data_IF_358469446954
#
_entry.id   IF_358469446954
#
_cell.length_a   1.000
_cell.length_b   1.000
_cell.length_c   1.000
_cell.angle_alpha   90.00
_cell.angle_beta   90.00
_cell.angle_gamma   90.00
#
_symmetry.space_group_name_H-M   'P 1'
#
loop_
_entity.id
_entity.type
_entity.pdbx_description
1 polymer ?
#
# COMPACT_ATOMS: atom_id res chain seq x y z
N UNK A 1 19.84 -6.32 -16.90
CA UNK A 1 19.37 -6.17 -16.03
C UNK A 1 19.24 -4.95 -15.07
N UNK A 2 18.15 -3.96 -15.39
CA UNK A 2 18.08 -2.59 -15.09
C UNK A 2 17.77 -2.06 -13.57
N UNK A 3 18.10 -1.19 -13.14
CA UNK A 3 17.87 -0.51 -11.71
C UNK A 3 17.24 0.66 -11.34
N UNK A 4 16.36 0.75 -11.07
CA UNK A 4 15.97 1.89 -11.19
C UNK A 4 15.26 2.60 -9.59
N UNK A 5 15.42 3.87 -9.22
CA UNK A 5 14.94 4.60 -8.07
C UNK A 5 14.00 5.43 -8.24
N UNK A 6 12.65 5.40 -7.80
CA UNK A 6 11.82 6.63 -7.82
C UNK A 6 11.43 7.00 -6.47
N UNK A 7 11.47 8.15 -6.73
CA UNK A 7 11.06 9.34 -5.47
C UNK A 7 9.49 8.96 -5.19
N UNK A 8 9.47 8.77 -3.84
CA UNK A 8 7.96 8.59 -2.83
C UNK A 8 7.88 9.85 -2.62
N UNK A 9 8.83 11.09 -2.28
CA UNK A 9 8.36 12.50 -1.99
C UNK A 9 9.27 13.52 -2.37
N UNK A 10 8.68 14.92 -2.15
CA UNK A 10 9.33 15.71 -3.45
C UNK A 10 11.21 15.53 -2.35
N UNK A 11 11.89 16.05 -3.20
CA UNK A 11 13.53 15.85 -2.41
C UNK A 11 14.14 17.31 -3.08
N UNK A 12 14.58 17.94 -1.73
CA UNK A 12 14.70 19.30 -1.97
C UNK A 12 16.48 18.82 -2.09
N UNK A 13 17.37 19.73 -2.98
CA UNK A 13 18.63 19.97 -3.10
C UNK A 13 19.43 20.13 -1.69
N UNK A 14 20.15 18.72 -1.27
CA UNK A 14 21.24 18.84 0.02
C UNK A 14 20.63 18.15 0.87
N UNK A 15 19.12 17.15 0.47
CA UNK A 15 18.49 16.44 0.82
C UNK A 15 18.90 15.04 1.17
N UNK A 16 18.93 14.46 2.00
CA UNK A 16 19.90 13.16 2.14
C UNK A 16 19.00 11.82 1.26
N UNK A 17 18.81 11.22 0.20
CA UNK A 17 18.37 10.09 -0.46
C UNK A 17 18.39 8.89 0.41
N UNK A 18 17.53 8.36 0.70
CA UNK A 18 17.02 7.37 1.52
C UNK A 18 16.31 6.52 0.98
N UNK A 19 16.47 5.26 1.42
CA UNK A 19 15.32 3.86 0.98
C UNK A 19 15.35 2.97 2.37
N UNK A 20 13.98 2.28 2.41
CA UNK A 20 14.44 0.88 3.15
C UNK A 20 14.64 -0.41 2.78
N UNK A 21 15.67 -0.49 3.94
CA UNK A 21 15.97 -1.64 3.57
C UNK A 21 15.16 -3.26 3.75
N UNK A 22 14.03 -2.28 4.65
CA UNK A 22 12.76 -3.34 5.64
C UNK A 22 11.48 -3.42 4.78
N UNK A 23 10.45 -4.40 4.91
CA UNK A 23 9.05 -4.17 4.79
C UNK A 23 8.75 -2.70 5.18
N UNK A 24 8.11 -2.41 4.65
CA UNK A 24 7.51 -0.83 5.14
C UNK A 24 6.55 -1.47 6.24
N UNK A 25 5.51 -2.72 6.21
CA UNK A 25 4.64 -3.00 7.26
C UNK A 25 4.84 -3.52 8.76
N UNK A 26 6.02 -3.46 8.80
CA UNK A 26 7.10 -4.16 10.04
C UNK A 26 6.32 -3.53 11.51
N UNK A 27 6.48 -3.67 12.61
CA UNK A 27 5.76 -3.25 13.50
C UNK A 27 7.63 -2.79 13.97
N UNK A 28 7.21 -2.17 15.76
CA UNK A 28 8.03 -1.47 16.40
C UNK A 28 9.45 -1.99 16.38
N UNK A 29 9.26 -3.09 17.48
CA UNK A 29 9.90 -4.57 17.40
C UNK A 29 11.14 -5.08 16.31
N UNK A 30 10.10 -5.44 15.72
CA UNK A 30 10.39 -6.14 14.41
C UNK A 30 11.28 -5.22 13.48
N UNK A 31 11.00 -4.02 13.47
CA UNK A 31 11.93 -2.93 13.06
C UNK A 31 13.01 -2.76 13.84
N UNK A 32 13.05 -2.57 14.87
CA UNK A 32 14.49 -2.49 15.36
C UNK A 32 15.33 -3.92 15.51
N UNK A 33 14.73 -5.23 15.53
CA UNK A 33 15.25 -6.49 15.61
C UNK A 33 15.58 -6.54 14.28
N UNK A 34 15.43 -6.09 13.19
CA UNK A 34 15.78 -6.61 11.79
C UNK A 34 16.99 -5.71 11.45
N UNK A 35 16.74 -4.49 11.91
CA UNK A 35 17.83 -3.33 11.07
C UNK A 35 18.76 -3.78 12.20
N UNK A 36 19.02 -4.03 13.13
CA UNK A 36 20.53 -4.41 13.68
C UNK A 36 21.41 -5.75 13.43
N UNK A 37 20.60 -6.25 11.93
CA UNK A 37 21.57 -7.42 11.14
C UNK A 37 22.39 -6.52 10.24
N UNK A 38 22.36 -4.94 10.62
CA UNK A 38 22.71 -4.31 9.63
C UNK A 38 23.51 -3.45 10.52
N UNK A 39 23.83 -3.77 11.92
CA UNK A 39 24.72 -3.38 12.76
C UNK A 39 24.50 -1.81 13.35
N UNK A 40 23.51 -1.11 12.93
CA UNK A 40 23.29 0.50 13.35
C UNK A 40 21.76 0.30 13.72
N UNK A 41 21.67 1.19 14.64
CA UNK A 41 20.24 1.71 15.51
C UNK A 41 19.41 2.76 14.55
N UNK A 42 18.03 2.80 14.01
CA UNK A 42 17.72 3.41 13.42
C UNK A 42 17.38 4.57 14.57
N UNK A 43 17.77 5.56 13.58
CA UNK A 43 17.09 7.05 14.74
C UNK A 43 16.44 8.26 13.84
N UNK A 44 16.02 7.31 12.55
CA UNK A 44 14.84 8.59 11.98
C UNK A 44 13.45 8.60 13.14
N UNK A 45 12.95 10.26 12.87
CA UNK A 45 11.78 10.43 13.86
C UNK A 45 10.84 9.54 14.32
N UNK A 46 10.67 8.77 13.66
CA UNK A 46 9.22 7.45 14.63
C UNK A 46 10.36 6.90 14.82
N UNK A 47 11.52 6.00 14.94
CA UNK A 47 12.28 5.08 15.87
C UNK A 47 12.73 6.05 17.11
N UNK A 48 12.91 7.14 16.93
CA UNK A 48 13.59 8.56 17.86
C UNK A 48 12.63 8.99 19.24
N UNK A 49 10.93 8.54 18.82
CA UNK A 49 10.03 8.48 19.49
C UNK A 49 8.95 8.02 19.99
N UNK A 50 8.99 7.36 21.10
CA UNK A 50 7.58 5.80 21.54
C UNK A 50 6.76 6.31 21.49
N UNK A 51 5.93 7.36 21.28
CA UNK A 51 4.68 8.04 21.11
C UNK A 51 4.43 7.95 19.60
N UNK A 52 5.44 8.10 18.63
CA UNK A 52 5.70 7.97 17.19
C UNK A 52 5.51 6.47 16.66
N UNK A 53 6.30 5.91 17.61
CA UNK A 53 6.39 3.87 17.44
C UNK A 53 5.09 3.86 17.78
N UNK A 54 4.49 4.25 19.14
CA UNK A 54 3.27 3.06 19.38
C UNK A 54 2.09 3.47 17.96
N UNK A 55 2.28 5.10 17.35
CA UNK A 55 1.21 5.43 16.97
C UNK A 55 1.28 4.27 15.25
N UNK A 56 2.28 4.51 15.13
CA UNK A 56 2.93 3.78 13.42
C UNK A 56 2.50 2.73 13.40
N UNK A 57 2.88 2.13 15.11
CA UNK A 57 2.35 0.35 15.11
C UNK A 57 1.01 0.27 15.05
N UNK A 58 0.18 1.06 15.68
CA UNK A 58 -1.60 1.34 15.86
C UNK A 58 -1.96 1.13 14.30
N UNK A 59 -1.57 1.96 13.37
CA UNK A 59 -1.29 2.24 12.38
C UNK A 59 -1.28 0.97 11.51
N UNK A 60 0.04 0.45 11.83
CA UNK A 60 -0.24 -0.92 11.11
C UNK A 60 -0.90 -2.18 10.96
N UNK A 61 -1.51 -2.30 12.47
CA UNK A 61 -1.91 -3.15 13.13
C UNK A 61 -3.92 -2.53 12.63
N UNK A 62 -4.38 -1.63 12.11
CA UNK A 62 -5.48 -0.66 11.58
C UNK A 62 -5.25 -0.98 10.30
N UNK A 63 -4.37 -1.29 9.33
CA UNK A 63 -4.38 -1.35 8.38
C UNK A 63 -4.77 -2.79 7.73
N UNK A 64 -4.05 -3.81 8.84
CA UNK A 64 -4.45 -5.40 9.06
C UNK A 64 -5.95 -5.82 9.25
N UNK A 65 -6.53 -4.50 10.19
CA UNK A 65 -7.93 -4.51 10.94
C UNK A 65 -8.90 -4.20 9.40
N UNK A 66 -8.14 -3.56 8.65
CA UNK A 66 -9.40 -3.04 7.95
C UNK A 66 -9.36 -4.13 6.66
N UNK A 67 -7.91 -4.41 6.09
CA UNK A 67 -8.22 -6.07 5.04
C UNK A 67 -8.84 -7.04 5.84
N UNK A 68 -8.78 -7.34 7.35
CA UNK A 68 -9.55 -8.49 7.95
C UNK A 68 -11.11 -8.29 7.20
N UNK A 69 -11.35 -6.64 7.97
CA UNK A 69 -12.80 -6.72 7.59
C UNK A 69 -13.95 -6.72 6.44
N UNK A 70 -12.73 -6.24 5.49
CA UNK A 70 -12.96 -6.37 4.02
C UNK A 70 -13.21 -7.68 3.33
N UNK A 71 -12.48 -8.18 4.20
CA UNK A 71 -12.46 -9.65 3.51
C UNK A 71 -13.80 -10.67 4.04
N UNK A 72 -14.65 -10.29 5.13
CA UNK A 72 -15.76 -10.67 5.71
C UNK A 72 -16.80 -10.37 4.76
N UNK A 73 -17.84 -10.73 3.98
CA UNK A 73 -18.42 -10.50 3.06
C UNK A 73 -19.64 -9.60 3.81
N UNK A 74 -20.05 -10.14 4.76
CA UNK A 74 -21.34 -9.26 5.40
C UNK A 74 -21.10 -8.09 5.39
N UNK A 75 -19.71 -7.38 5.26
CA UNK A 75 -19.29 -5.43 5.83
C UNK A 75 -19.30 -5.52 4.46
N UNK A 76 -19.17 -6.40 3.09
CA UNK A 76 -19.31 -5.84 1.72
C UNK A 76 -20.57 -4.71 1.15
N UNK A 77 -20.78 -3.77 1.85
CA UNK A 77 -21.72 -2.90 1.58
C UNK A 77 -21.47 -1.54 0.92
N UNK A 78 -21.66 -0.60 -0.37
CA UNK A 78 -20.71 0.09 -0.81
C UNK A 78 -20.76 1.21 0.61
N UNK A 79 -21.10 1.34 1.37
CA UNK A 79 -21.18 2.56 2.66
C UNK A 79 -20.13 1.69 3.52
N UNK A 80 -20.22 0.44 4.16
CA UNK A 80 -18.80 -0.41 4.71
C UNK A 80 -17.66 -0.03 3.96
N UNK A 81 -17.75 -0.83 2.66
CA UNK A 81 -15.95 -0.36 1.88
C UNK A 81 -15.60 1.12 1.91
N UNK A 82 -16.62 1.88 1.63
CA UNK A 82 -16.07 3.46 1.32
C UNK A 82 -15.64 4.45 2.14
N UNK A 83 -16.28 3.61 4.06
CA UNK A 83 -15.72 4.06 4.94
C UNK A 83 -14.23 3.81 5.40
N UNK A 84 -14.03 2.15 5.17
CA UNK A 84 -12.91 1.06 4.66
C UNK A 84 -11.93 2.30 4.43
N UNK A 85 -12.12 2.57 3.57
CA UNK A 85 -11.19 2.54 2.33
C UNK A 85 -10.37 3.90 2.63
N UNK A 86 -11.59 5.16 2.55
CA UNK A 86 -11.13 6.45 3.26
C UNK A 86 -10.29 5.74 4.88
N UNK A 87 -10.40 5.43 5.50
CA UNK A 87 -9.39 4.83 6.75
C UNK A 87 -8.33 4.84 6.05
N UNK A 88 -8.28 3.49 5.66
CA UNK A 88 -7.16 3.30 4.92
C UNK A 88 -6.43 4.00 4.18
N UNK A 89 -6.46 5.27 3.24
CA UNK A 89 -6.05 5.89 2.53
C UNK A 89 -5.64 6.68 3.68
N UNK A 90 -6.33 7.41 4.60
CA UNK A 90 -5.24 8.10 5.36
C UNK A 90 -4.60 7.66 6.33
N UNK A 91 -4.24 6.44 6.72
CA UNK A 91 -3.41 5.95 7.17
C UNK A 91 -2.27 5.86 6.15
N UNK A 92 -2.35 5.34 4.90
CA UNK A 92 -1.26 5.03 4.16
C UNK A 92 -0.37 6.70 3.66
N UNK A 93 -1.41 7.47 3.67
CA UNK A 93 -0.50 9.28 3.47
C UNK A 93 -0.06 9.45 5.12
N UNK A 94 -0.15 8.78 5.91
CA UNK A 94 0.16 8.73 7.56
C UNK A 94 1.86 8.40 7.35
N UNK A 95 1.53 7.21 6.97
CA UNK A 95 2.50 6.36 6.93
C UNK A 95 3.57 6.42 5.75
N UNK A 96 3.36 7.45 5.17
CA UNK A 96 4.13 7.22 3.40
C UNK A 96 4.21 5.92 3.05
N UNK A 97 3.71 5.21 2.56
CA UNK A 97 3.17 4.18 2.28
C UNK A 97 2.23 3.65 1.19
N UNK A 98 2.98 5.37 0.13
CA UNK A 98 2.28 5.44 -1.33
C UNK A 98 3.03 4.25 -2.12
N UNK A 99 4.39 3.74 -2.00
CA UNK A 99 4.86 2.73 -3.11
C UNK A 99 3.85 1.55 -2.87
N UNK A 100 2.85 1.31 -1.68
CA UNK A 100 2.09 0.25 -1.15
C UNK A 100 0.66 -0.03 -2.18
N UNK A 101 0.32 1.37 -2.30
CA UNK A 101 -1.33 1.50 -2.87
C UNK A 101 -1.19 1.14 -3.90
N UNK A 102 -0.87 0.48 -4.56
CA UNK A 102 -1.01 -0.35 -6.22
C UNK A 102 -1.12 -1.83 -5.31
N UNK A 103 -1.10 -2.11 -4.35
CA UNK A 103 -1.46 -3.54 -3.63
C UNK A 103 -2.74 -3.47 -3.16
N UNK A 104 -3.16 -2.23 -2.26
CA UNK A 104 -4.65 -1.94 -1.96
C UNK A 104 -5.31 -2.16 -3.45
N UNK A 105 -4.77 -1.07 -4.02
CA UNK A 105 -6.10 -1.03 -5.38
C UNK A 105 -6.09 -2.39 -5.47
N UNK A 106 -5.00 -3.43 -5.91
CA UNK A 106 -6.06 -4.51 -6.51
C UNK A 106 -6.10 -5.07 -5.38
N UNK A 107 -6.30 -5.17 -3.95
CA UNK A 107 -7.25 -5.80 -3.16
C UNK A 107 -8.66 -4.87 -3.19
N UNK A 108 -8.52 -3.89 -3.51
CA UNK A 108 -10.20 -3.01 -3.63
C UNK A 108 -10.43 -3.44 -5.66
N UNK A 109 -10.20 -3.50 -6.14
CA UNK A 109 -10.77 -4.64 -7.31
C UNK A 109 -11.47 -5.26 -7.37
N UNK A 110 -10.69 -6.69 -6.30
CA UNK A 110 -11.30 -7.57 -6.36
C UNK A 110 -12.36 -7.50 -5.25
N UNK A 111 -12.60 -6.61 -4.54
CA UNK A 111 -13.96 -6.96 -3.56
C UNK A 111 -15.27 -6.08 -4.33
N UNK A 112 -14.37 -4.67 -5.66
CA UNK A 112 -15.49 -4.28 -5.84
C UNK A 112 -15.89 -5.14 -6.78
N UNK A 113 -15.31 -5.60 -7.61
CA UNK A 113 -15.78 -7.07 -8.74
C UNK A 113 -16.40 -7.92 -7.92
N UNK A 114 -16.37 -8.79 -6.57
CA UNK A 114 -16.82 -9.52 -6.09
C UNK A 114 -18.53 -8.76 -5.65
N UNK A 115 -18.49 -7.50 -5.33
CA UNK A 115 -19.67 -6.68 -5.14
C UNK A 115 -20.45 -6.70 -6.28
N UNK A 116 -19.96 -7.07 -7.54
CA UNK A 116 -20.82 -6.73 -8.61
C UNK A 116 -20.41 -5.22 -8.88
N UNK A 117 -19.93 -4.40 -8.49
CA UNK A 117 -19.41 -2.94 -9.21
C UNK A 117 -18.26 -3.01 -9.97
N UNK A 118 -18.66 -3.29 -10.85
CA UNK A 118 -17.60 -3.27 -12.08
C UNK A 118 -17.51 -1.72 -12.29
N UNK A 119 -17.80 -0.54 -12.03
CA UNK A 119 -17.27 0.77 -12.05
C UNK A 119 -16.33 1.04 -11.20
N UNK A 120 -16.22 0.62 -9.60
CA UNK A 120 -15.34 0.65 -9.04
C UNK A 120 -14.26 -0.16 -9.49
N UNK A 121 -14.83 -1.59 -9.39
CA UNK A 121 -13.71 -2.31 -9.77
C UNK A 121 -12.80 -1.92 -11.03
N UNK A 122 -12.97 -1.68 -11.76
CA UNK A 122 -12.22 -1.16 -12.99
C UNK A 122 -11.43 0.36 -12.55
N UNK A 123 -12.04 0.97 -11.64
CA UNK A 123 -11.16 2.16 -11.02
C UNK A 123 -10.05 1.71 -10.42
N UNK A 124 -10.36 0.88 -9.59
CA UNK A 124 -9.18 0.65 -8.69
C UNK A 124 -8.09 -0.38 -9.39
N UNK A 125 -8.34 -1.40 -10.85
CA UNK A 125 -7.83 -1.90 -10.91
C UNK A 125 -6.71 -1.37 -11.69
N UNK A 126 -7.23 -0.25 -12.24
CA UNK A 126 -6.26 1.35 -13.64
C UNK A 126 -5.38 1.70 -12.42
N UNK A 127 -6.18 1.82 -11.12
CA UNK A 127 -4.91 2.52 -10.15
C UNK A 127 -3.93 1.63 -9.80
N UNK A 128 -4.26 0.80 -9.55
CA UNK A 128 -3.39 -0.19 -9.34
C UNK A 128 -2.07 -0.74 -10.47
N UNK A 129 -2.71 -0.72 -11.54
CA UNK A 129 -2.00 -0.81 -13.10
C UNK A 129 -0.78 0.40 -13.13
N UNK A 130 -1.57 1.74 -12.59
CA UNK A 130 -0.52 2.88 -12.64
C UNK A 130 0.66 2.99 -11.96
N UNK A 131 -0.09 3.33 -10.05
CA UNK A 131 0.27 2.62 -9.33
C UNK A 131 2.08 1.45 -9.11
N UNK A 132 1.71 0.15 -9.41
CA UNK A 132 2.68 -0.92 -9.62
C UNK A 132 3.86 -0.21 -11.15
N UNK A 133 3.00 0.15 -11.78
CA UNK A 133 4.45 0.55 -13.38
C UNK A 133 5.35 2.01 -12.69
N UNK A 134 4.15 2.77 -11.70
CA UNK A 134 5.26 3.80 -11.33
C UNK A 134 6.15 3.66 -10.22
N UNK A 135 5.67 2.63 -9.31
CA UNK A 135 6.64 2.54 -8.41
C UNK A 135 7.27 1.44 -8.20
N UNK A 136 6.82 0.14 -9.06
CA UNK A 136 7.53 -1.36 -8.49
C UNK A 136 8.40 -1.41 -10.37
N UNK A 137 7.47 -0.75 -11.46
CA UNK A 137 8.41 -0.46 -13.25
C UNK A 137 7.36 -1.87 -13.57
N UNK A 138 7.33 -1.32 -15.01
CA UNK A 138 6.65 -1.98 -15.96
C UNK A 138 6.97 -3.52 -16.15
N UNK A 139 8.18 -3.92 -15.73
CA UNK A 139 8.41 -5.45 -15.96
C UNK A 139 7.72 -6.45 -14.41
N UNK A 140 7.57 -5.71 -13.83
CA UNK A 140 7.20 -6.36 -12.23
C UNK A 140 5.92 -6.99 -12.61
N UNK A 141 5.89 -8.26 -11.92
CA UNK A 141 5.06 -9.53 -12.06
C UNK A 141 3.43 -8.54 -11.04
N UNK A 142 3.76 -7.77 -10.14
CA UNK A 142 2.41 -6.79 -9.88
C UNK A 142 1.84 -5.85 -11.10
N UNK A 143 2.82 -5.22 -11.55
CA UNK A 143 2.04 -4.59 -13.06
C UNK A 143 1.30 -5.02 -13.67
N UNK A 144 2.10 -6.65 -14.43
CA UNK A 144 1.38 -7.52 -15.45
C UNK A 144 0.07 -8.23 -14.67
N UNK A 145 0.17 -8.58 -13.25
CA UNK A 145 -1.40 -8.99 -12.83
C UNK A 145 -2.48 -8.18 -12.31
N UNK A 146 -2.25 -6.93 -12.42
CA UNK A 146 -2.93 -5.68 -12.71
C UNK A 146 -3.25 -5.89 -13.53
N UNK A 147 -2.19 -5.40 -14.54
CA UNK A 147 -3.01 -5.50 -15.91
C UNK A 147 -3.50 -6.46 -16.59
N UNK A 148 -3.48 -7.93 -16.12
CA UNK A 148 -4.46 -8.68 -16.89
C UNK A 148 -5.74 -8.54 -16.20
N UNK A 149 -5.97 -8.11 -14.72
CA UNK A 149 -7.00 -7.98 -13.96
C UNK A 149 -8.15 -6.87 -14.67
N UNK A 150 -7.22 -5.57 -15.23
CA UNK A 150 -8.45 -4.42 -15.82
C UNK A 150 -8.35 -4.54 -17.25
N UNK A 151 -8.01 -5.60 -17.89
CA UNK A 151 -8.03 -6.40 -19.05
C UNK A 151 -9.23 -7.31 -18.99
N UNK A 152 -8.99 -8.01 -18.21
CA UNK A 152 -10.94 -9.19 -17.67
C UNK A 152 -11.75 -8.26 -17.56
N UNK A 153 -11.56 -7.24 -16.29
CA UNK A 153 -12.34 -6.74 -15.73
C UNK A 153 -13.39 -5.41 -16.83
N UNK A 154 -12.40 -4.82 -18.34
CA UNK A 154 -12.78 -4.65 -19.37
C UNK A 154 -13.60 -5.20 -20.20
N UNK A 155 -12.92 -6.39 -20.55
CA UNK A 155 -14.08 -7.16 -21.71
C UNK A 155 -15.14 -7.89 -20.90
N UNK A 156 -15.68 -7.88 -19.65
CA UNK A 156 -17.36 -7.55 -19.32
C UNK A 156 -17.96 -6.74 -20.16
N UNK A 157 -18.76 -7.30 -20.71
CA UNK A 157 -19.94 -6.46 -21.09
C UNK A 157 -21.11 -6.50 -20.48
N UNK A 158 -21.81 -5.24 -20.47
CA UNK A 158 -23.06 -5.15 -20.13
C UNK A 158 -24.45 -5.12 -20.25
#
# INVERSE_FOLDING_TARGET
MTFEAVAYVDINPGEELTISYLPLNLLSEDRKSSINKWHFNCTCPVCSSDAEMEQSDVNKLRIQGILDELRLKDNRTHEGVGTLVKELMSILDTERLQAQTGNFASILAGIYFQMEDLANARGYAKQAVDNHMYYIGHDSDKAKDALQMLEFLQSIEY
#
